data_IF_435789221280
#
_entry.id   IF_435789221280
#
_cell.length_a   1.000
_cell.length_b   1.000
_cell.length_c   1.000
_cell.angle_alpha   90.00
_cell.angle_beta   90.00
_cell.angle_gamma   90.00
#
_symmetry.space_group_name_H-M   'P 1'
#
loop_
_entity.id
_entity.type
_entity.pdbx_description
1 polymer ?
#
# COMPACT_ATOMS: atom_id res chain seq x y z
N UNK A 1 -14.29 -2.81 -0.20
CA UNK A 1 -12.91 -2.14 -0.12
C UNK A 1 -14.11 -0.59 0.07
N UNK A 2 -13.54 -0.06 1.70
CA UNK A 2 -14.13 1.18 1.79
C UNK A 2 -13.71 2.57 1.36
N UNK A 3 -14.53 3.09 1.47
CA UNK A 3 -14.09 4.75 1.07
C UNK A 3 -12.50 5.20 0.82
N UNK A 4 -12.07 5.36 1.95
CA UNK A 4 -10.74 5.31 2.18
C UNK A 4 -9.82 4.76 1.05
N UNK A 5 -9.69 3.70 1.58
CA UNK A 5 -8.98 2.33 0.66
C UNK A 5 -9.18 3.24 -0.80
N UNK A 6 -10.47 3.50 -1.30
CA UNK A 6 -10.78 3.72 -2.73
C UNK A 6 -9.93 4.76 -2.80
N UNK A 7 -10.41 5.70 -2.02
CA UNK A 7 -9.42 7.28 -2.40
C UNK A 7 -7.75 7.05 -2.26
N UNK A 8 -6.93 5.88 -1.78
CA UNK A 8 -5.91 5.81 -1.82
C UNK A 8 -5.33 4.81 -3.02
N UNK A 9 -6.03 4.15 -3.78
CA UNK A 9 -6.08 3.78 -4.90
C UNK A 9 -6.11 4.33 -6.17
N UNK A 10 -7.16 5.74 -5.67
CA UNK A 10 -7.27 6.31 -7.16
C UNK A 10 -5.71 6.88 -6.96
N UNK A 11 -5.45 7.81 -5.95
CA UNK A 11 -4.18 8.62 -6.08
C UNK A 11 -2.80 7.55 -6.10
N UNK A 12 -2.89 6.67 -5.86
CA UNK A 12 -1.85 5.68 -6.34
C UNK A 12 -1.42 5.42 -8.32
N UNK A 13 -3.08 5.24 -8.43
CA UNK A 13 -2.95 5.13 -9.69
C UNK A 13 -2.36 6.04 -10.79
N UNK A 14 -2.50 7.53 -9.95
CA UNK A 14 -2.06 8.69 -10.65
C UNK A 14 -0.68 8.87 -10.83
N UNK A 15 0.48 8.36 -9.88
CA UNK A 15 1.61 7.96 -10.21
C UNK A 15 1.93 6.64 -10.93
N UNK A 16 0.85 6.05 -11.65
CA UNK A 16 1.51 4.67 -12.20
C UNK A 16 1.65 3.61 -11.30
N UNK A 17 1.03 3.79 -9.60
CA UNK A 17 1.35 3.05 -8.83
C UNK A 17 0.34 2.16 -8.36
N UNK A 18 0.07 1.25 -7.61
CA UNK A 18 -0.65 -0.12 -7.21
C UNK A 18 -0.38 0.03 -5.87
N UNK A 19 -1.81 0.34 -5.27
CA UNK A 19 -1.69 -0.20 -3.81
C UNK A 19 -2.13 -1.43 -3.30
N UNK A 20 -1.18 -2.28 -2.98
CA UNK A 20 -1.35 -3.68 -2.31
C UNK A 20 -1.49 -3.92 -1.18
N UNK A 21 -2.13 -5.14 -0.53
CA UNK A 21 -2.89 -5.25 0.67
C UNK A 21 -2.31 -6.93 1.09
N UNK A 22 -1.18 -7.18 2.52
CA UNK A 22 -1.29 -8.46 2.68
C UNK A 22 -2.41 -9.07 2.71
N UNK A 23 -1.97 -10.54 2.28
CA UNK A 23 -3.01 -11.47 2.19
C UNK A 23 -3.50 -12.12 3.94
N UNK A 24 -2.29 -11.87 4.70
CA UNK A 24 -2.32 -12.70 5.85
C UNK A 24 -3.71 -12.43 7.02
N UNK A 25 -4.36 -13.53 6.96
CA UNK A 25 -5.53 -13.45 7.49
C UNK A 25 -5.57 -13.31 9.10
N UNK A 26 -4.23 -13.56 9.32
CA UNK A 26 -4.37 -14.15 11.36
C UNK A 26 -4.00 -12.94 11.60
N UNK A 27 -4.32 -11.95 12.36
CA UNK A 27 -4.66 -10.99 13.53
C UNK A 27 -3.69 -10.91 14.34
N UNK A 28 -3.10 -11.63 14.75
CA UNK A 28 -1.56 -11.65 15.07
C UNK A 28 -0.34 -11.45 14.88
N UNK A 29 -0.31 -11.94 13.45
CA UNK A 29 0.93 -11.33 11.97
C UNK A 29 1.33 -9.61 12.10
N UNK A 30 2.55 -9.72 12.45
CA UNK A 30 2.98 -8.36 12.59
C UNK A 30 2.71 -8.14 10.77
N UNK A 31 2.44 -8.62 9.75
CA UNK A 31 2.07 -8.18 8.50
C UNK A 31 0.16 -8.16 8.20
N UNK A 32 -0.03 -8.60 9.46
CA UNK A 32 -1.94 -8.54 9.17
C UNK A 32 -2.13 -7.07 8.88
N UNK A 33 -2.67 -7.16 7.87
CA UNK A 33 -3.74 -5.57 7.69
C UNK A 33 -2.79 -4.60 7.10
N UNK A 34 -1.62 -4.75 6.40
CA UNK A 34 -0.75 -3.43 6.09
C UNK A 34 -1.05 -3.43 4.79
N UNK A 35 -0.34 -2.17 3.95
CA UNK A 35 -0.82 -2.09 2.79
C UNK A 35 0.88 -1.52 1.93
N UNK A 36 1.37 -1.56 0.82
CA UNK A 36 2.13 -0.81 0.12
C UNK A 36 1.72 -0.55 -1.18
N UNK A 37 3.07 -0.06 -1.66
CA UNK A 37 2.79 0.63 -3.01
C UNK A 37 3.66 -0.12 -3.76
N UNK A 38 3.79 -1.01 -5.20
CA UNK A 38 4.38 -1.09 -5.96
C UNK A 38 4.32 -0.13 -7.32
N UNK A 39 5.00 -0.19 -8.38
CA UNK A 39 5.26 -0.13 -9.83
C UNK A 39 4.28 -0.66 -10.50
N UNK A 40 3.40 -0.04 -11.21
CA UNK A 40 2.13 -0.85 -11.77
C UNK A 40 2.71 -1.75 -13.12
N UNK A 41 3.96 -1.04 -13.66
CA UNK A 41 4.59 -2.07 -14.67
C UNK A 41 5.23 -3.10 -14.48
N UNK A 42 6.28 -2.86 -13.59
CA UNK A 42 7.25 -4.24 -13.13
C UNK A 42 6.68 -4.75 -12.32
N UNK A 43 5.86 -4.46 -11.09
CA UNK A 43 5.35 -5.01 -9.74
C UNK A 43 6.53 -4.72 -8.44
N UNK A 44 7.44 -3.79 -9.02
CA UNK A 44 8.68 -3.64 -7.85
C UNK A 44 7.92 -2.97 -6.72
N UNK A 45 8.51 -3.42 -5.80
CA UNK A 45 8.14 -2.64 -4.22
C UNK A 45 8.50 -1.03 -4.42
N UNK A 46 7.72 -0.38 -4.05
CA UNK A 46 8.19 0.98 -4.34
C UNK A 46 8.00 1.69 -2.83
N UNK A 47 7.18 0.99 -2.10
CA UNK A 47 7.25 1.43 -1.00
C UNK A 47 6.62 0.94 0.47
N UNK A 48 6.79 0.26 1.17
CA UNK A 48 7.17 -0.78 2.67
C UNK A 48 8.09 -1.89 2.23
N UNK A 49 8.00 -2.86 3.15
CA UNK A 49 8.61 -3.88 3.28
C UNK A 49 8.39 -5.17 3.28
N UNK A 50 8.52 -6.10 2.02
CA UNK A 50 8.43 -7.57 1.97
C UNK A 50 8.34 -8.10 3.14
N UNK A 51 9.31 -8.47 3.90
CA UNK A 51 9.93 -8.68 5.52
C UNK A 51 8.50 -8.55 6.48
N UNK A 52 7.64 -7.42 6.29
CA UNK A 52 6.62 -7.25 7.37
C UNK A 52 4.96 -7.13 6.57
N UNK A 53 4.83 -7.73 5.56
CA UNK A 53 4.28 -7.85 4.20
C UNK A 53 3.54 -6.66 3.76
N UNK A 54 4.46 -5.61 4.03
CA UNK A 54 4.17 -4.28 3.36
C UNK A 54 4.27 -2.84 4.66
N UNK A 55 4.18 -3.60 5.72
CA UNK A 55 4.38 -2.75 7.02
C UNK A 55 3.48 -1.39 7.22
N UNK A 56 3.36 -0.41 5.73
CA UNK A 56 1.92 0.70 6.07
C UNK A 56 1.21 0.84 6.11
N UNK A 57 0.33 1.76 6.86
CA UNK A 57 -0.93 1.96 6.83
C UNK A 57 -1.51 2.66 5.76
N UNK A 58 -2.98 2.40 5.91
CA UNK A 58 -3.37 3.49 4.30
C UNK A 58 -3.05 4.70 4.38
N UNK A 59 -3.11 5.67 5.89
CA UNK A 59 -2.55 6.93 5.95
C UNK A 59 -1.05 7.32 5.55
N UNK A 60 -0.24 6.08 6.12
CA UNK A 60 1.22 6.11 6.00
C UNK A 60 1.46 5.89 3.83
N UNK A 61 0.50 5.23 3.30
CA UNK A 61 0.55 5.08 2.24
C UNK A 61 0.19 6.59 1.16
N UNK A 62 -1.29 7.37 2.13
CA UNK A 62 -0.92 8.26 1.57
C UNK A 62 -0.47 9.59 1.53
N UNK A 63 0.87 9.64 2.81
CA UNK A 63 0.89 10.25 2.97
C UNK A 63 2.42 10.14 1.80
N UNK A 64 2.70 9.15 1.51
CA UNK A 64 3.74 8.72 0.54
C UNK A 64 3.11 9.13 -0.59
N UNK A 65 2.02 9.05 -1.00
CA UNK A 65 1.30 9.51 -2.22
C UNK A 65 1.67 11.06 -2.62
N UNK A 66 1.31 12.04 -1.18
CA UNK A 66 1.46 13.47 -1.28
C UNK A 66 2.99 13.86 -1.26
N UNK A 67 3.41 13.38 -0.76
CA UNK A 67 5.54 13.61 -0.85
C UNK A 67 5.85 13.67 -2.27
N UNK A 68 5.25 12.73 -3.17
CA UNK A 68 5.57 12.69 -4.30
C UNK A 68 5.00 13.61 -5.54
N UNK A 69 4.75 14.68 -5.05
CA UNK A 69 3.87 15.61 -6.04
C UNK A 69 4.96 16.47 -6.23
#
# INVERSE_FOLDING_TARGET
>A
MNAHEHRVHRAAARHGLLLVKSHTRNPQALDYGTYGLVDGNTRGLVAGSHQTGYGLSLDDVEQELHARR
#
